data_IF_381122540642
#
_entry.id   IF_381122540642
#
_cell.length_a   1.000
_cell.length_b   1.000
_cell.length_c   1.000
_cell.angle_alpha   90.00
_cell.angle_beta   90.00
_cell.angle_gamma   90.00
#
_symmetry.space_group_name_H-M   'P 1'
#
loop_
_entity.id
_entity.type
_entity.pdbx_description
1 polymer ?
#
# COMPACT_ATOMS: atom_id res chain seq x y z
N UNK A 1 4.31 -28.10 -26.86
CA UNK A 1 3.19 -27.77 -26.38
C UNK A 1 2.36 -26.51 -26.66
N UNK A 2 1.13 -26.15 -26.99
CA UNK A 2 0.69 -24.57 -27.36
C UNK A 2 0.54 -24.04 -25.95
N UNK A 3 1.16 -22.60 -25.97
CA UNK A 3 0.35 -21.89 -25.40
C UNK A 3 -0.47 -21.10 -25.62
N UNK A 4 -1.91 -21.74 -24.98
CA UNK A 4 -3.41 -21.36 -25.41
C UNK A 4 -4.00 -19.98 -25.09
N UNK A 5 -3.10 -19.71 -24.00
CA UNK A 5 -3.42 -18.19 -23.19
C UNK A 5 -1.71 -17.16 -23.25
N UNK A 6 -2.29 -15.85 -24.10
CA UNK A 6 -1.05 -15.31 -24.11
C UNK A 6 -1.09 -14.24 -23.09
N UNK A 7 -1.33 -14.89 -21.66
CA UNK A 7 -1.27 -14.02 -20.23
C UNK A 7 -0.17 -14.50 -19.29
N UNK A 8 0.36 -13.30 -18.71
CA UNK A 8 1.33 -13.21 -18.20
C UNK A 8 1.18 -13.34 -16.44
N UNK A 9 1.75 -13.18 -15.62
CA UNK A 9 1.56 -12.51 -14.03
C UNK A 9 1.96 -10.98 -14.15
N UNK A 10 0.78 -10.52 -13.25
CA UNK A 10 1.43 -9.20 -12.71
C UNK A 10 1.31 -9.35 -10.83
N UNK A 11 1.91 -8.86 -10.27
CA UNK A 11 2.41 -8.27 -8.75
C UNK A 11 2.03 -7.06 -8.50
N UNK A 12 0.79 -6.68 -7.54
CA UNK A 12 0.75 -5.50 -7.17
C UNK A 12 0.67 -5.26 -5.80
N UNK A 13 0.33 -4.24 -5.13
CA UNK A 13 -0.26 -4.10 -3.93
C UNK A 13 -1.48 -3.20 -4.13
N UNK A 14 -2.58 -3.57 -3.58
CA UNK A 14 -4.05 -2.87 -3.54
C UNK A 14 -4.17 -1.84 -2.16
N UNK A 15 -4.47 -0.62 -2.21
CA UNK A 15 -4.57 -0.17 -1.46
C UNK A 15 -2.93 0.74 -0.68
N UNK A 16 -1.94 0.80 -1.25
CA UNK A 16 -0.77 0.78 -0.65
C UNK A 16 -0.88 2.11 0.12
N UNK A 17 0.65 1.70 1.35
CA UNK A 17 0.57 2.83 2.83
C UNK A 17 -0.96 2.51 3.29
N UNK A 18 -1.63 1.94 3.60
CA UNK A 18 -2.66 1.76 4.08
C UNK A 18 -3.10 0.72 5.15
N UNK A 19 -4.00 0.03 6.04
CA UNK A 19 -3.29 -1.17 6.61
C UNK A 19 -4.32 -2.21 5.46
N UNK A 20 -5.34 -1.35 4.89
CA UNK A 20 -6.13 -2.29 4.40
C UNK A 20 -5.23 -3.37 2.72
N UNK A 21 -3.82 -2.42 2.73
CA UNK A 21 -2.82 -3.23 1.55
C UNK A 21 -2.91 -4.72 1.69
N UNK A 22 -2.75 -5.09 0.49
CA UNK A 22 -2.97 -6.34 0.09
C UNK A 22 -2.09 -6.83 -1.05
N UNK A 23 -1.36 -7.75 -0.71
CA UNK A 23 -0.18 -8.25 -2.07
C UNK A 23 -0.93 -9.07 -3.33
N UNK A 24 -1.31 -8.48 -4.06
CA UNK A 24 -2.20 -9.01 -5.29
C UNK A 24 -0.99 -10.05 -6.36
N UNK A 25 -2.13 -10.90 -6.51
CA UNK A 25 -1.95 -11.35 -7.97
C UNK A 25 -3.04 -11.50 -9.29
N UNK A 26 -2.58 -11.22 -10.17
CA UNK A 26 -3.33 -11.17 -11.11
C UNK A 26 -3.01 -12.01 -12.47
N UNK A 27 -3.64 -12.58 -13.13
CA UNK A 27 -3.58 -12.51 -14.66
C UNK A 27 -3.36 -10.97 -15.02
N UNK A 28 -2.18 -11.27 -16.36
CA UNK A 28 -1.69 -9.47 -17.04
C UNK A 28 -1.91 -10.20 -18.45
N UNK A 29 -2.72 -9.76 -18.78
CA UNK A 29 -2.75 -9.15 -20.53
C UNK A 29 -1.51 -8.45 -20.88
N UNK A 30 -1.14 -8.52 -22.40
CA UNK A 30 -0.01 -6.79 -22.98
C UNK A 30 -0.70 -6.02 -22.82
N UNK A 31 -1.98 -5.76 -22.66
CA UNK A 31 -2.00 -4.23 -22.49
C UNK A 31 -2.30 -3.35 -20.98
N UNK A 32 -2.24 -4.39 -20.32
CA UNK A 32 -2.38 -4.47 -18.43
C UNK A 32 -0.74 -4.07 -17.86
N UNK A 33 0.30 -4.24 -18.70
CA UNK A 33 1.54 -3.70 -18.50
C UNK A 33 2.02 -2.16 -18.40
N UNK A 34 2.63 -2.12 -17.94
CA UNK A 34 3.02 -0.72 -17.76
C UNK A 34 4.90 -0.54 -18.06
N UNK A 35 5.05 0.88 -18.71
CA UNK A 35 6.60 1.17 -18.71
C UNK A 35 7.31 1.11 -17.79
N UNK A 36 6.82 1.31 -16.44
CA UNK A 36 7.57 1.35 -15.02
C UNK A 36 7.34 -0.29 -14.22
N UNK A 37 6.70 -1.25 -15.28
CA UNK A 37 6.71 -2.36 -14.50
C UNK A 37 8.10 -2.76 -14.52
N UNK A 38 8.59 -3.60 -13.45
CA UNK A 38 9.93 -4.59 -13.53
C UNK A 38 9.62 -5.87 -13.89
N UNK A 39 10.20 -6.58 -14.95
CA UNK A 39 9.96 -8.03 -15.75
C UNK A 39 11.01 -8.98 -15.23
N UNK A 40 10.03 -9.96 -14.33
CA UNK A 40 11.16 -11.18 -14.25
C UNK A 40 10.71 -12.09 -15.87
N UNK A 41 11.73 -12.35 -16.26
CA UNK A 41 11.35 -13.59 -17.33
C UNK A 41 11.54 -15.28 -16.72
N UNK A 42 10.78 -15.76 -16.45
CA UNK A 42 10.26 -17.15 -16.04
C UNK A 42 10.73 -18.29 -17.11
N UNK A 43 10.78 -19.51 -16.77
CA UNK A 43 10.66 -20.32 -17.79
C UNK A 43 9.69 -20.24 -18.44
N UNK A 44 8.06 -20.43 -17.86
CA UNK A 44 7.36 -20.62 -18.04
C UNK A 44 6.72 -19.48 -18.30
N UNK A 45 6.52 -18.61 -17.57
CA UNK A 45 6.01 -16.83 -17.87
C UNK A 45 6.63 -15.77 -17.35
N UNK A 46 6.56 -14.45 -17.86
CA UNK A 46 6.73 -13.54 -17.42
C UNK A 46 6.04 -12.92 -15.94
N UNK A 47 6.72 -12.59 -14.98
CA UNK A 47 6.15 -12.18 -13.86
C UNK A 47 6.78 -10.07 -13.98
N UNK A 48 5.58 -9.82 -13.78
CA UNK A 48 5.45 -8.48 -13.82
C UNK A 48 5.26 -7.94 -12.46
N UNK A 49 6.01 -6.52 -12.16
CA UNK A 49 5.99 -6.50 -10.88
C UNK A 49 5.26 -4.76 -11.36
N UNK A 50 4.78 -4.19 -10.37
CA UNK A 50 4.28 -3.06 -10.39
C UNK A 50 4.98 -1.71 -9.86
N UNK A 51 5.88 -0.71 -10.95
CA UNK A 51 6.20 0.17 -10.43
C UNK A 51 6.06 1.08 -9.47
N UNK A 52 4.84 1.17 -8.82
CA UNK A 52 4.53 2.08 -7.52
C UNK A 52 4.50 0.96 -6.28
N UNK A 53 3.97 -0.72 -6.62
CA UNK A 53 4.14 -1.22 -5.75
C UNK A 53 5.28 -1.68 -4.99
N UNK A 54 6.65 -1.38 -5.89
CA UNK A 54 7.97 -1.69 -5.47
C UNK A 54 7.99 -1.18 -4.04
N UNK A 55 8.26 -0.37 -4.16
CA UNK A 55 8.58 0.23 -2.65
C UNK A 55 7.62 -0.61 -1.18
N UNK A 56 6.86 -1.10 -1.53
CA UNK A 56 5.71 -2.11 -0.77
C UNK A 56 6.35 -3.95 -0.61
N UNK A 57 6.53 -4.07 -1.68
CA UNK A 57 7.39 -5.12 -2.20
C UNK A 57 8.74 -5.94 -1.54
N UNK A 58 9.66 -4.51 -0.60
CA UNK A 58 10.98 -4.73 -0.52
C UNK A 58 10.82 -5.73 0.37
N UNK A 59 11.73 -6.84 0.33
CA UNK A 59 11.91 -8.35 1.01
C UNK A 59 10.70 -9.57 0.78
N UNK A 60 10.20 -9.02 -0.56
CA UNK A 60 8.81 -9.96 -0.59
C UNK A 60 9.36 -11.17 -1.28
N UNK A 61 9.03 -12.40 -0.98
CA UNK A 61 9.14 -13.51 -1.31
C UNK A 61 8.21 -14.45 -1.88
N UNK A 62 8.76 -15.31 -3.15
CA UNK A 62 7.83 -15.74 -4.09
C UNK A 62 8.66 -16.81 -4.02
N UNK A 63 7.65 -18.15 -3.34
CA UNK A 63 7.61 -19.31 -2.68
C UNK A 63 6.63 -20.06 -4.60
N UNK A 64 7.45 -21.26 -4.85
CA UNK A 64 6.31 -22.04 -5.64
C UNK A 64 6.64 -23.24 -5.13
N UNK A 65 5.63 -24.11 -4.78
CA UNK A 65 5.46 -25.17 -3.82
C UNK A 65 4.86 -26.04 -4.82
N UNK A 66 5.26 -27.33 -5.97
CA UNK A 66 4.61 -28.24 -6.63
C UNK A 66 3.86 -28.98 -5.93
N UNK A 67 2.70 -29.31 -6.13
CA UNK A 67 1.92 -30.13 -5.40
C UNK A 67 1.21 -31.21 -6.20
N UNK A 68 0.11 -31.90 -6.08
CA UNK A 68 -0.13 -32.94 -6.31
C UNK A 68 -1.61 -32.50 -7.06
N UNK A 69 -2.05 -31.23 -6.85
CA UNK A 69 -3.08 -30.19 -7.30
C UNK A 69 -2.60 -29.12 -8.23
N UNK A 70 -1.18 -29.43 -8.41
CA UNK A 70 -1.26 -28.46 -9.92
C UNK A 70 -0.28 -26.91 -9.32
N UNK A 71 0.41 -27.21 -7.48
CA UNK A 71 1.23 -26.40 -7.34
C UNK A 71 0.57 -25.51 -6.78
N UNK A 72 1.50 -25.09 -5.65
CA UNK A 72 0.84 -23.35 -4.82
C UNK A 72 2.24 -21.93 -4.83
N UNK A 73 1.32 -21.48 -4.96
CA UNK A 73 1.90 -20.06 -5.34
C UNK A 73 2.20 -19.18 -4.37
N UNK A 74 2.95 -18.84 -3.24
CA UNK A 74 3.01 -18.03 -1.95
C UNK A 74 3.37 -17.06 -2.21
N UNK A 75 3.21 -15.81 -2.04
CA UNK A 75 3.85 -14.28 -1.89
C UNK A 75 4.18 -14.33 -0.98
N UNK A 76 4.85 -13.54 0.06
CA UNK A 76 5.54 -13.53 1.79
C UNK A 76 5.80 -12.00 1.15
N UNK A 77 4.72 -11.03 1.43
CA UNK A 77 5.24 -9.44 1.46
C UNK A 77 5.33 -8.85 3.13
N UNK A 78 5.76 -9.09 3.82
CA UNK A 78 6.14 -8.53 5.28
C UNK A 78 6.25 -7.08 5.49
N UNK A 79 6.59 -6.48 4.47
CA UNK A 79 6.18 -5.18 4.57
C UNK A 79 5.68 -4.51 3.42
N UNK A 80 4.05 -5.12 3.21
CA UNK A 80 2.99 -4.96 2.47
C UNK A 80 2.19 -3.66 3.20
N UNK A 81 2.18 -3.76 4.47
CA UNK A 81 1.41 -3.33 5.05
C UNK A 81 1.85 -1.68 5.47
N UNK A 82 3.17 -1.15 5.22
CA UNK A 82 3.28 0.08 5.81
C UNK A 82 4.85 -0.01 5.32
N UNK A 83 4.81 0.97 4.14
CA UNK A 83 6.34 1.28 3.72
C UNK A 83 7.10 1.80 4.58
N UNK A 84 8.13 1.80 4.62
CA UNK A 84 9.42 2.31 5.37
C UNK A 84 9.34 3.40 5.09
N UNK A 85 9.01 4.52 5.48
CA UNK A 85 8.43 5.89 5.06
C UNK A 85 10.60 6.03 4.76
N UNK A 86 11.14 5.88 4.37
CA UNK A 86 12.23 6.40 3.42
C UNK A 86 12.46 8.10 3.56
N UNK A 87 13.95 8.36 3.29
CA UNK A 87 14.04 9.88 3.42
C UNK A 87 13.69 10.26 2.43
N UNK A 88 13.18 9.70 1.11
CA UNK A 88 12.68 10.94 -0.14
C UNK A 88 11.24 10.35 -0.15
N UNK A 89 10.56 10.07 1.33
CA UNK A 89 9.00 9.71 1.27
C UNK A 89 8.32 11.14 0.95
N UNK A 90 7.23 11.30 -0.13
CA UNK A 90 6.54 12.87 -0.46
C UNK A 90 5.93 13.16 0.90
N UNK A 91 5.37 14.24 0.80
CA UNK A 91 4.56 14.67 2.42
C UNK A 91 3.51 13.79 2.92
N UNK A 92 2.61 13.68 1.38
CA UNK A 92 1.82 12.73 0.98
C UNK A 92 1.71 11.09 2.31
N UNK A 93 2.34 10.86 1.46
CA UNK A 93 3.35 9.01 2.26
C UNK A 93 3.44 9.39 3.52
N UNK A 94 4.20 10.22 3.78
CA UNK A 94 4.63 10.71 5.21
C UNK A 94 3.13 10.93 6.21
N UNK A 95 2.60 11.54 6.07
CA UNK A 95 1.08 11.89 6.32
C UNK A 95 0.21 10.51 6.25
N UNK A 96 0.24 10.21 5.47
CA UNK A 96 -0.84 8.27 5.73
C UNK A 96 -0.08 7.32 6.20
N UNK A 97 1.12 7.37 6.37
CA UNK A 97 2.16 6.82 7.38
C UNK A 97 1.85 6.74 9.01
N UNK A 98 1.52 8.02 9.16
CA UNK A 98 0.97 8.84 10.43
C UNK A 98 -0.38 8.11 10.67
N UNK A 99 -1.65 8.59 9.72
CA UNK A 99 -2.50 8.31 9.94
C UNK A 99 -2.94 7.04 10.08
N UNK A 100 -2.42 5.53 10.04
CA UNK A 100 -2.21 4.48 8.94
C UNK A 100 -1.89 3.99 10.71
N UNK A 101 -0.90 4.14 11.23
CA UNK A 101 0.37 3.60 12.10
C UNK A 101 -0.18 4.19 13.49
N UNK A 102 -0.45 5.54 13.55
CA UNK A 102 -0.72 6.17 14.86
C UNK A 102 -1.86 6.70 15.01
N UNK A 103 -2.79 6.99 13.99
CA UNK A 103 -4.22 7.71 14.53
C UNK A 103 -5.33 6.97 14.04
N UNK A 104 -5.05 5.90 13.47
CA UNK A 104 -6.55 5.40 13.15
C UNK A 104 -6.38 4.15 14.45
N UNK A 105 -5.09 3.29 14.04
CA UNK A 105 -5.44 2.43 15.85
C UNK A 105 -6.26 3.58 16.86
N UNK A 106 -6.11 4.56 16.96
CA UNK A 106 -6.47 5.15 18.73
C UNK A 106 -8.01 5.80 18.51
N UNK A 107 -8.29 6.00 16.72
CA UNK A 107 -10.20 6.13 16.31
C UNK A 107 -10.79 4.99 16.57
N UNK A 108 -10.03 3.95 15.91
CA UNK A 108 -10.77 2.27 15.77
C UNK A 108 -11.43 2.52 16.82
N UNK A 109 -10.40 2.62 17.61
CA UNK A 109 -11.08 1.84 19.53
C UNK A 109 -12.53 2.54 19.79
N UNK A 110 -12.78 4.11 18.95
CA UNK A 110 -14.13 4.79 18.91
C UNK A 110 -14.75 4.99 18.20
N UNK A 111 -14.28 3.67 17.29
CA UNK A 111 -15.28 3.49 15.72
C UNK A 111 -15.05 4.57 14.85
N UNK A 112 -14.18 5.33 15.01
CA UNK A 112 -13.85 6.51 13.78
C UNK A 112 -12.52 5.76 12.76
N UNK A 113 -12.39 6.47 11.57
CA UNK A 113 -11.42 6.67 11.18
C UNK A 113 -11.26 7.87 10.56
N UNK A 114 -10.15 8.15 9.38
CA UNK A 114 -9.45 9.17 8.93
C UNK A 114 -9.06 8.90 7.92
N UNK A 115 -9.07 9.76 6.91
CA UNK A 115 -8.04 9.55 5.48
C UNK A 115 -7.58 10.45 5.04
N UNK A 116 -6.30 10.58 4.54
CA UNK A 116 -5.81 12.28 3.51
C UNK A 116 -6.89 12.14 2.26
N UNK A 117 -7.09 13.22 2.33
CA UNK A 117 -7.94 13.71 1.44
C UNK A 117 -6.85 14.41 -0.13
N UNK A 118 -6.17 15.37 0.39
CA UNK A 118 -5.43 15.84 -0.47
C UNK A 118 -4.38 16.61 0.37
N UNK A 119 -3.18 17.53 0.36
CA UNK A 119 -2.01 18.02 0.64
C UNK A 119 -1.99 19.09 -0.94
N UNK A 120 -2.10 20.41 0.04
CA UNK A 120 -3.01 21.53 -1.12
C UNK A 120 -1.39 22.08 -1.53
N UNK A 121 -1.44 22.89 -2.88
CA UNK A 121 0.25 23.47 -2.67
C UNK A 121 0.59 24.08 -2.22
N UNK A 122 -0.43 24.78 -1.11
CA UNK A 122 0.74 26.20 0.29
C UNK A 122 0.59 24.70 1.54
N UNK A 123 0.58 23.62 1.36
CA UNK A 123 1.07 22.56 2.23
C UNK A 123 0.32 22.14 3.61
N UNK A 124 -0.98 22.61 3.30
CA UNK A 124 -2.09 22.51 4.16
C UNK A 124 -2.30 20.66 3.64
N UNK A 125 -2.47 19.98 5.14
CA UNK A 125 -3.37 18.94 4.73
C UNK A 125 -4.51 18.96 4.93
N UNK A 126 -5.32 18.29 4.20
CA UNK A 126 -7.08 18.05 4.02
C UNK A 126 -7.31 16.82 4.41
N UNK A 127 -8.29 16.84 5.63
CA UNK A 127 -8.27 15.35 6.03
C UNK A 127 -10.07 14.74 5.62
N UNK A 128 -9.94 13.59 5.50
CA UNK A 128 -11.36 13.28 5.54
C UNK A 128 -12.26 11.87 7.10
N UNK A 129 -12.95 12.50 7.40
CA UNK A 129 -13.54 11.80 8.56
C UNK A 129 -14.66 10.70 8.02
N UNK A 130 -13.91 9.58 8.96
CA UNK A 130 -15.61 8.30 8.84
C UNK A 130 -15.81 7.44 10.03
N UNK A 131 -16.67 6.82 10.12
CA UNK A 131 -17.36 5.86 11.03
C UNK A 131 -17.87 6.84 11.85
N UNK A 132 -18.31 6.29 13.37
CA UNK A 132 -19.17 6.65 14.16
C UNK A 132 -18.51 7.80 15.08
N UNK A 133 -17.67 8.18 14.82
CA UNK A 133 -17.31 9.76 14.82
C UNK A 133 -17.72 10.69 14.52
N UNK A 134 -18.68 10.79 14.12
CA UNK A 134 -19.29 12.12 13.80
C UNK A 134 -20.66 13.08 14.92
N UNK A 135 -19.26 13.85 15.10
CA UNK A 135 -19.88 14.90 15.85
C UNK A 135 -19.06 14.99 17.35
N UNK A 136 -18.37 13.86 17.96
CA UNK A 136 -17.71 14.10 18.98
C UNK A 136 -16.37 15.03 19.28
N UNK A 137 -15.99 16.01 19.72
CA UNK A 137 -15.25 17.10 19.89
C UNK A 137 -14.24 16.87 20.26
N UNK A 138 -13.45 16.00 20.13
CA UNK A 138 -12.81 15.08 21.07
C UNK A 138 -11.37 14.90 19.97
N UNK A 139 -12.09 14.40 18.91
CA UNK A 139 -11.36 13.98 17.63
C UNK A 139 -10.29 15.09 17.37
N UNK A 140 -10.70 16.16 17.20
CA UNK A 140 -9.90 17.34 16.75
C UNK A 140 -8.61 17.70 17.69
N UNK A 141 -8.66 17.16 18.60
CA UNK A 141 -7.20 17.39 19.55
C UNK A 141 -6.42 16.01 18.83
N UNK A 142 -6.53 15.16 19.32
CA UNK A 142 -5.77 13.78 18.93
C UNK A 142 -5.26 14.13 17.69
N UNK A 143 -5.74 14.28 16.64
CA UNK A 143 -5.22 14.57 14.87
C UNK A 143 -4.34 16.35 15.12
N UNK A 144 -4.50 16.70 15.42
CA UNK A 144 -3.91 17.97 15.88
C UNK A 144 -2.61 17.72 16.93
N UNK A 145 -2.29 17.07 17.38
CA UNK A 145 -1.40 16.63 18.52
C UNK A 145 -0.36 15.71 17.55
N UNK A 146 -1.16 14.43 16.91
CA UNK A 146 -0.30 13.95 16.21
C UNK A 146 0.17 14.14 14.81
N UNK A 147 -0.28 15.27 14.17
CA UNK A 147 0.16 15.63 13.11
C UNK A 147 1.08 17.19 13.27
N UNK A 148 0.86 17.76 14.36
CA UNK A 148 1.64 18.88 15.21
C UNK A 148 3.10 18.01 15.35
N UNK A 149 3.46 17.23 15.91
CA UNK A 149 4.59 16.31 16.03
C UNK A 149 5.28 15.85 14.54
N UNK A 150 4.70 16.14 13.78
CA UNK A 150 5.23 15.73 11.95
C UNK A 150 5.77 17.18 11.58
N UNK A 151 5.62 18.39 11.79
CA UNK A 151 5.90 18.90 11.19
C UNK A 151 7.22 19.95 12.47
N UNK A 152 7.06 19.01 13.62
CA UNK A 152 7.98 19.95 14.58
C UNK A 152 9.05 18.65 14.97
N UNK A 153 8.89 17.41 14.61
CA UNK A 153 10.33 16.49 14.72
C UNK A 153 10.79 16.79 13.03
N UNK A 154 11.25 17.63 12.23
CA UNK A 154 11.84 17.85 10.75
C UNK A 154 12.04 19.13 10.86
N UNK A 155 11.95 20.00 12.12
CA UNK A 155 12.27 21.60 12.36
C UNK A 155 14.28 21.86 13.11
#
# INVERSE_FOLDING_TARGET
MKKDFDCDVRIFVSDPGTPRAETCLAFCKPEETEPTDERLCLESFTLFIEGKSSPYLEDAEINYDADNFGGQLTIKAPSSRIPKVGEDATIEDRVNYIIYSEINPQLASHGGEVHLNEVTEDNYVVLQFGGGCQGCGMVDVTLKEGIEKLFLKNS
#
